data_IF_814907570520
#
_entry.id   IF_814907570520
#
_cell.length_a   1.000
_cell.length_b   1.000
_cell.length_c   1.000
_cell.angle_alpha   90.00
_cell.angle_beta   90.00
_cell.angle_gamma   90.00
#
_symmetry.space_group_name_H-M   'P 1'
#
loop_
_entity.id
_entity.type
_entity.pdbx_description
1 polymer ?
#
# COMPACT_ATOMS: atom_id res chain seq x y z
N UNK A 1 -25.53 80.62 7.71
CA UNK A 1 -25.05 79.04 7.24
C UNK A 1 -24.33 78.80 6.55
N UNK A 2 -23.39 77.86 6.65
CA UNK A 2 -22.52 77.25 5.36
C UNK A 2 -23.07 75.77 5.07
N UNK A 3 -23.57 75.22 4.01
CA UNK A 3 -23.44 73.69 3.48
C UNK A 3 -22.22 73.15 3.55
N UNK A 4 -21.92 71.85 4.38
CA UNK A 4 -20.60 71.73 3.84
C UNK A 4 -21.29 70.55 2.60
N UNK A 5 -20.46 70.82 1.35
CA UNK A 5 -20.18 69.54 0.23
C UNK A 5 -19.47 68.45 0.56
N UNK A 6 -19.55 67.23 0.82
CA UNK A 6 -19.08 66.29 0.68
C UNK A 6 -18.69 65.78 -0.66
N UNK A 7 -17.79 65.84 -0.78
CA UNK A 7 -16.73 65.82 -2.52
C UNK A 7 -16.38 64.43 -2.27
N UNK A 8 -16.52 63.97 -3.41
CA UNK A 8 -16.24 62.20 -3.61
C UNK A 8 -14.72 62.03 -3.22
N UNK A 9 -13.77 62.55 -2.82
CA UNK A 9 -12.57 62.46 -2.64
C UNK A 9 -12.53 62.49 -0.99
N UNK A 10 -13.56 62.38 -0.42
CA UNK A 10 -13.42 62.40 1.29
C UNK A 10 -13.37 61.28 1.60
N UNK A 11 -13.69 59.94 0.81
CA UNK A 11 -14.28 58.62 0.82
C UNK A 11 -13.30 57.42 1.25
N UNK A 12 -12.44 58.04 0.19
CA UNK A 12 -11.04 57.00 -0.34
C UNK A 12 -10.20 56.94 0.87
N UNK A 13 -10.18 57.83 2.14
CA UNK A 13 -8.51 57.59 3.01
C UNK A 13 -9.44 56.73 4.08
N UNK A 14 -10.21 56.03 4.36
CA UNK A 14 -10.17 55.23 5.67
C UNK A 14 -10.52 54.01 5.35
N UNK A 15 -10.10 53.51 4.74
CA UNK A 15 -9.89 51.54 4.39
C UNK A 15 -8.54 51.40 5.10
N UNK A 16 -9.34 51.40 6.04
CA UNK A 16 -7.81 50.21 7.01
C UNK A 16 -7.79 49.29 6.56
N UNK A 17 -7.11 48.58 5.45
CA UNK A 17 -6.75 47.42 5.79
C UNK A 17 -5.91 46.55 6.91
N UNK A 18 -7.18 46.13 6.99
CA UNK A 18 -6.68 44.49 7.91
C UNK A 18 -5.57 44.01 7.32
N UNK A 19 -5.00 43.15 7.84
CA UNK A 19 -4.07 42.54 7.80
C UNK A 19 -4.71 41.14 7.42
N UNK A 20 -5.27 40.97 6.28
CA UNK A 20 -5.99 39.05 6.33
C UNK A 20 -5.31 38.14 6.32
N UNK A 21 -4.76 37.65 7.54
CA UNK A 21 -4.16 36.97 8.42
C UNK A 21 -4.92 35.07 7.80
N UNK A 22 -4.12 35.12 6.83
CA UNK A 22 -4.19 33.73 6.31
C UNK A 22 -3.79 32.81 6.89
N UNK A 23 -5.01 32.50 7.89
CA UNK A 23 -4.54 31.09 8.54
C UNK A 23 -4.99 29.88 7.74
N UNK A 24 -3.46 29.35 7.24
CA UNK A 24 -3.85 28.29 5.89
C UNK A 24 -5.14 27.00 7.19
N UNK A 25 -6.45 26.94 6.70
CA UNK A 25 -7.04 26.13 7.08
C UNK A 25 -6.72 24.97 6.87
N UNK A 26 -5.40 24.21 7.47
CA UNK A 26 -5.28 23.06 7.38
C UNK A 26 -6.62 22.57 7.30
N UNK A 27 -7.20 21.47 6.73
CA UNK A 27 -8.01 20.90 6.43
C UNK A 27 -8.18 19.40 6.93
N UNK A 28 -7.66 19.19 8.29
CA UNK A 28 -7.19 17.95 9.01
C UNK A 28 -8.24 16.45 8.69
N UNK A 29 -9.75 16.85 8.13
CA UNK A 29 -10.60 16.22 7.41
C UNK A 29 -10.47 15.61 5.74
N UNK A 30 -9.46 16.04 5.39
CA UNK A 30 -9.49 16.10 3.79
C UNK A 30 -8.25 15.01 4.09
N UNK A 31 -7.59 15.02 4.68
CA UNK A 31 -6.35 14.22 5.09
C UNK A 31 -6.18 12.23 4.87
N UNK A 32 -7.44 12.64 6.09
CA UNK A 32 -7.94 11.08 6.13
C UNK A 32 -9.39 10.10 5.62
N UNK A 33 -9.53 10.98 4.35
CA UNK A 33 -10.34 10.49 2.96
C UNK A 33 -9.73 9.53 2.49
N UNK A 34 -8.19 9.51 2.45
CA UNK A 34 -7.64 9.06 1.24
C UNK A 34 -6.93 7.82 2.04
N UNK A 35 -7.39 6.98 0.87
CA UNK A 35 -7.10 5.27 1.06
C UNK A 35 -5.66 5.06 0.85
N UNK A 36 -4.66 4.21 1.83
CA UNK A 36 -3.40 3.64 1.26
C UNK A 36 -4.37 1.72 1.09
N UNK A 37 -4.07 1.19 -0.27
CA UNK A 37 -3.48 -0.32 -0.44
C UNK A 37 -2.24 -0.39 -0.34
N UNK A 38 -2.49 -1.49 0.56
CA UNK A 38 -1.11 -2.31 0.87
C UNK A 38 -1.30 -3.62 0.26
N UNK A 39 -0.65 -3.85 -0.53
CA UNK A 39 -0.70 -5.30 -1.41
C UNK A 39 0.74 -6.05 -0.80
N UNK A 40 0.58 -7.10 -0.37
CA UNK A 40 1.82 -8.01 0.07
C UNK A 40 1.86 -8.93 -0.97
N UNK A 41 2.92 -9.24 -1.09
CA UNK A 41 3.73 -10.21 -1.84
C UNK A 41 4.32 -11.41 -1.60
N UNK A 42 4.05 -12.11 -0.44
CA UNK A 42 4.22 -12.53 0.27
C UNK A 42 4.71 -14.12 -0.32
N UNK A 43 6.24 -13.73 0.12
CA UNK A 43 7.30 -15.52 -0.42
C UNK A 43 8.46 -14.63 -1.16
N UNK A 44 8.62 -13.56 -0.71
CA UNK A 44 9.78 -12.88 -1.54
C UNK A 44 9.77 -12.79 -2.99
N UNK A 45 9.02 -11.78 -3.80
CA UNK A 45 8.64 -11.51 -5.12
C UNK A 45 10.10 -11.27 -6.46
N UNK A 46 10.58 -12.23 -7.29
CA UNK A 46 10.90 -12.26 -8.02
C UNK A 46 11.31 -10.63 -8.81
N UNK A 47 11.99 -10.21 -7.79
CA UNK A 47 11.97 -8.45 -8.95
C UNK A 47 13.00 -8.34 -10.39
N UNK A 48 13.46 -9.58 -10.50
CA UNK A 48 14.20 -9.54 -12.07
C UNK A 48 13.86 -10.04 -13.08
N UNK A 49 12.48 -10.80 -12.62
CA UNK A 49 11.61 -11.68 -13.53
C UNK A 49 10.10 -10.45 -13.51
N UNK A 50 10.27 -9.69 -12.55
CA UNK A 50 8.71 -8.61 -12.49
C UNK A 50 9.07 -7.10 -13.25
N UNK A 51 10.49 -6.49 -13.39
CA UNK A 51 11.18 -5.54 -13.52
C UNK A 51 12.06 -6.09 -14.33
N UNK A 52 12.12 -6.54 -15.58
CA UNK A 52 13.12 -6.68 -16.20
C UNK A 52 14.02 -6.26 -17.11
N UNK A 53 15.64 -6.19 -16.52
CA UNK A 53 16.50 -5.72 -16.85
C UNK A 53 17.30 -6.83 -18.23
N UNK A 54 16.23 -6.48 -19.22
CA UNK A 54 16.64 -6.94 -21.02
C UNK A 54 16.97 -6.52 -21.85
N UNK A 55 18.08 -5.41 -21.25
CA UNK A 55 19.24 -5.51 -22.13
C UNK A 55 20.73 -5.80 -21.47
N UNK A 56 20.81 -6.37 -19.96
CA UNK A 56 21.83 -6.44 -19.40
C UNK A 56 22.17 -8.09 -19.97
N UNK A 57 23.48 -8.20 -20.17
CA UNK A 57 23.66 -9.81 -20.81
C UNK A 57 23.88 -10.42 -19.29
N UNK A 58 24.31 -9.92 -18.46
CA UNK A 58 24.35 -10.76 -16.79
C UNK A 58 23.23 -11.17 -16.80
N UNK A 59 22.09 -10.57 -16.61
CA UNK A 59 20.56 -10.93 -16.79
C UNK A 59 20.37 -12.12 -17.14
N UNK A 60 21.01 -12.72 -18.56
CA UNK A 60 20.58 -14.10 -19.42
C UNK A 60 21.50 -15.28 -18.63
N UNK A 61 22.95 -14.78 -18.61
CA UNK A 61 23.92 -15.20 -18.16
C UNK A 61 23.84 -16.00 -16.68
N UNK A 62 22.86 -15.21 -16.24
CA UNK A 62 22.78 -15.57 -14.38
C UNK A 62 21.23 -16.32 -14.35
N UNK A 63 20.47 -16.28 -15.25
CA UNK A 63 19.48 -17.44 -15.75
C UNK A 63 19.12 -17.58 -16.94
N UNK A 64 19.41 -18.70 -17.14
CA UNK A 64 19.72 -19.39 -18.42
C UNK A 64 18.89 -20.32 -18.73
N UNK A 65 17.35 -20.40 -17.17
CA UNK A 65 15.94 -21.18 -17.75
C UNK A 65 15.45 -19.81 -17.47
N UNK A 66 15.56 -19.42 -16.60
CA UNK A 66 14.53 -18.25 -16.17
C UNK A 66 14.13 -16.88 -16.94
N UNK A 67 15.37 -16.59 -17.62
CA UNK A 67 15.49 -15.53 -18.22
C UNK A 67 14.47 -15.52 -19.62
N UNK A 68 13.50 -14.18 -19.29
CA UNK A 68 12.53 -13.70 -20.59
C UNK A 68 13.11 -13.70 -21.99
N UNK A 69 12.81 -14.21 -23.01
CA UNK A 69 13.69 -13.45 -24.22
C UNK A 69 12.93 -12.29 -24.52
N UNK A 70 13.73 -11.08 -24.89
CA UNK A 70 13.19 -10.09 -25.09
C UNK A 70 12.53 -9.11 -25.72
N UNK A 71 11.51 -10.17 -26.93
CA UNK A 71 10.89 -9.65 -27.56
C UNK A 71 9.29 -10.15 -26.74
N UNK A 72 9.49 -10.87 -25.77
CA UNK A 72 8.28 -10.96 -24.99
C UNK A 72 8.32 -10.03 -23.69
N UNK A 73 9.02 -9.14 -23.45
CA UNK A 73 9.06 -8.27 -22.24
C UNK A 73 8.83 -7.09 -22.50
N UNK A 74 7.96 -6.21 -21.58
CA UNK A 74 7.35 -5.35 -21.96
C UNK A 74 8.20 -3.82 -22.20
N UNK A 75 8.66 -3.14 -22.65
CA UNK A 75 9.45 -2.41 -22.68
C UNK A 75 8.97 -0.98 -21.89
N UNK A 76 9.33 -0.60 -20.92
CA UNK A 76 9.09 0.85 -20.24
C UNK A 76 10.38 2.16 -20.53
N UNK A 77 11.73 1.22 -20.94
CA UNK A 77 12.98 2.34 -21.05
C UNK A 77 13.52 1.27 -21.85
N UNK A 78 14.88 1.57 -22.61
CA UNK A 78 15.73 1.34 -23.48
C UNK A 78 16.43 0.31 -22.55
N UNK A 79 16.72 0.42 -21.30
CA UNK A 79 16.86 -1.09 -20.11
C UNK A 79 16.08 -2.25 -19.37
N UNK A 80 14.69 -1.58 -19.32
CA UNK A 80 14.00 -2.20 -18.29
C UNK A 80 12.51 -2.42 -18.83
N UNK A 81 11.65 -3.47 -18.62
CA UNK A 81 10.89 -3.79 -18.90
C UNK A 81 10.11 -4.51 -18.31
N UNK A 82 8.73 -4.46 -18.38
CA UNK A 82 7.70 -5.58 -17.27
C UNK A 82 7.77 -7.06 -18.07
N UNK A 83 7.19 -7.52 -17.13
CA UNK A 83 7.12 -9.13 -17.29
C UNK A 83 5.80 -8.91 -17.82
N UNK A 84 5.64 -9.74 -19.49
CA UNK A 84 4.62 -9.71 -20.33
C UNK A 84 3.28 -10.06 -19.20
N UNK A 85 3.12 -11.02 -18.27
CA UNK A 85 2.09 -11.40 -17.30
C UNK A 85 1.05 -9.91 -16.89
N UNK A 86 2.25 -8.50 -16.51
CA UNK A 86 1.89 -7.34 -16.24
C UNK A 86 1.24 -6.41 -17.53
N UNK A 87 1.29 -7.06 -18.89
CA UNK A 87 0.36 -6.29 -19.63
C UNK A 87 -0.43 -5.53 -19.09
N UNK A 88 -1.43 -5.67 -18.25
CA UNK A 88 -2.59 -4.99 -17.84
C UNK A 88 -2.39 -4.10 -17.32
N UNK A 89 -1.20 -3.83 -16.62
CA UNK A 89 -1.09 -2.29 -15.72
C UNK A 89 0.08 -1.16 -16.61
N UNK A 90 -0.26 -1.46 -18.25
CA UNK A 90 0.54 -0.77 -18.93
C UNK A 90 -0.48 0.72 -19.83
N UNK A 91 -1.07 0.57 -19.55
CA UNK A 91 -1.85 1.76 -19.38
C UNK A 91 -1.74 3.11 -18.01
N UNK A 92 -1.64 2.11 -16.90
CA UNK A 92 -1.19 3.33 -15.65
C UNK A 92 0.04 3.95 -15.79
N UNK A 93 1.05 2.70 -16.42
CA UNK A 93 2.40 3.19 -16.57
C UNK A 93 2.29 4.68 -17.89
N UNK A 94 1.72 4.30 -19.02
CA UNK A 94 1.21 5.10 -20.43
C UNK A 94 0.65 6.55 -19.41
N UNK A 95 -0.04 6.64 -18.76
CA UNK A 95 -0.94 7.88 -17.90
C UNK A 95 -0.09 8.29 -17.10
N UNK A 96 1.48 7.90 -16.74
CA UNK A 96 1.85 8.03 -15.60
C UNK A 96 1.08 8.24 -14.15
N UNK A 97 0.29 7.22 -14.34
CA UNK A 97 -0.30 6.70 -12.80
C UNK A 97 0.13 5.39 -11.55
N UNK A 98 1.22 5.23 -12.58
CA UNK A 98 2.24 3.58 -11.71
C UNK A 98 3.86 4.56 -11.70
N UNK A 99 4.54 4.20 -10.61
CA UNK A 99 5.71 4.28 -10.56
C UNK A 99 6.41 3.20 -9.97
N UNK A 100 7.79 2.84 -10.29
CA UNK A 100 8.13 1.48 -9.57
C UNK A 100 9.41 2.05 -9.28
N UNK A 101 9.98 2.07 -8.09
CA UNK A 101 10.63 2.07 -6.71
C UNK A 101 11.67 0.78 -7.16
N UNK A 102 13.13 0.84 -7.66
CA UNK A 102 13.93 0.33 -8.14
C UNK A 102 14.94 -0.04 -6.94
N UNK A 103 15.43 -1.20 -6.71
CA UNK A 103 16.60 -1.74 -5.77
C UNK A 103 16.04 -1.94 -4.46
N UNK A 104 14.74 -1.72 -4.05
CA UNK A 104 14.30 -1.54 -2.68
C UNK A 104 14.54 -2.42 -1.73
N UNK A 105 15.31 -1.87 -0.58
CA UNK A 105 16.01 -2.75 0.48
C UNK A 105 16.30 -2.61 1.71
N UNK A 106 17.20 -2.84 2.53
CA UNK A 106 17.34 -2.33 3.57
C UNK A 106 19.11 -2.86 3.75
N UNK A 107 19.49 -1.99 4.69
CA UNK A 107 20.95 -2.54 5.42
C UNK A 107 21.14 -4.12 6.32
N UNK A 108 21.73 -4.50 5.79
CA UNK A 108 22.40 -6.03 6.57
C UNK A 108 20.90 -6.89 6.77
N UNK A 109 20.21 -7.19 5.48
CA UNK A 109 19.53 -8.03 5.31
C UNK A 109 19.24 -9.14 5.87
N UNK A 110 18.09 -9.68 6.00
CA UNK A 110 17.74 -11.04 6.89
C UNK A 110 17.19 -11.32 5.98
N UNK A 111 17.83 -12.54 5.70
CA UNK A 111 16.90 -13.92 4.22
C UNK A 111 15.65 -15.05 5.19
N UNK A 112 15.54 -14.53 6.35
CA UNK A 112 14.06 -15.25 7.02
C UNK A 112 12.91 -14.59 6.89
N UNK A 113 12.06 -15.85 6.08
CA UNK A 113 10.70 -14.86 5.95
C UNK A 113 10.11 -14.33 7.27
N UNK A 114 10.60 -14.91 8.57
CA UNK A 114 9.91 -14.46 9.79
C UNK A 114 10.19 -12.59 9.88
N UNK A 115 11.63 -12.89 10.20
CA UNK A 115 12.16 -11.60 10.70
C UNK A 115 12.50 -10.59 9.54
N UNK A 116 12.47 -10.73 7.93
CA UNK A 116 12.32 -9.92 7.22
C UNK A 116 10.73 -9.18 7.05
N UNK A 117 9.70 -9.83 7.43
CA UNK A 117 8.83 -9.42 6.78
C UNK A 117 8.82 -8.66 8.50
N UNK A 118 9.27 -8.83 9.56
CA UNK A 118 8.53 -7.99 10.71
C UNK A 118 8.81 -6.46 10.49
N UNK A 119 10.37 -6.81 9.97
CA UNK A 119 10.96 -5.45 9.64
C UNK A 119 10.42 -4.57 8.68
N UNK A 120 9.98 -4.86 7.88
CA UNK A 120 9.12 -3.96 6.72
C UNK A 120 7.54 -3.86 7.58
N UNK A 121 7.44 -4.63 8.48
CA UNK A 121 6.39 -4.31 8.71
C UNK A 121 6.23 -3.05 10.00
N UNK A 122 7.09 -3.42 10.85
CA UNK A 122 7.26 -2.70 11.93
C UNK A 122 8.23 -1.07 11.69
N UNK A 123 8.71 -1.25 10.23
CA UNK A 123 9.96 -0.58 10.50
C UNK A 123 10.94 0.36 10.72
N UNK A 124 11.63 -1.09 11.26
CA UNK A 124 12.31 -1.54 13.00
C UNK A 124 13.38 -2.39 12.32
N UNK A 125 14.96 -2.13 12.58
CA UNK A 125 16.01 -2.75 11.98
C UNK A 125 16.78 -3.46 13.61
N UNK A 126 15.48 -3.26 14.47
CA UNK A 126 16.47 -3.66 16.19
C UNK A 126 15.98 -5.36 16.25
N UNK A 127 16.82 -5.73 16.97
CA UNK A 127 16.38 -7.26 16.95
C UNK A 127 15.06 -7.81 18.57
N UNK A 128 14.54 -6.37 18.83
CA UNK A 128 13.38 -6.62 20.04
C UNK A 128 12.08 -7.16 18.78
N UNK A 129 11.45 -7.88 19.26
CA UNK A 129 10.25 -8.80 18.85
C UNK A 129 9.13 -7.89 19.20
N UNK A 130 7.91 -7.98 19.00
CA UNK A 130 6.90 -7.04 19.91
C UNK A 130 6.83 -5.62 19.17
N UNK A 131 7.33 -5.13 18.23
CA UNK A 131 7.05 -3.53 17.91
C UNK A 131 5.68 -3.81 17.47
N UNK A 132 5.09 -2.33 17.76
CA UNK A 132 3.84 -1.74 17.18
C UNK A 132 3.96 -1.73 15.34
N UNK A 133 3.72 -2.25 14.50
CA UNK A 133 3.83 -1.91 12.73
C UNK A 133 4.17 -0.47 12.81
N UNK A 134 4.56 -0.51 11.68
CA UNK A 134 4.58 1.09 11.07
C UNK A 134 3.81 2.35 11.21
N UNK A 135 1.97 1.48 10.98
CA UNK A 135 1.36 2.62 10.48
C UNK A 135 0.76 2.66 11.72
N UNK A 136 0.47 1.62 12.80
CA UNK A 136 0.08 2.04 14.37
C UNK A 136 0.85 2.99 14.63
N UNK A 137 2.51 3.15 15.27
CA UNK A 137 3.07 4.06 15.22
C UNK A 137 3.12 5.10 15.14
N UNK A 138 2.99 5.27 13.31
CA UNK A 138 2.19 6.42 12.66
C UNK A 138 1.11 7.31 13.18
N UNK A 139 0.52 6.30 13.34
CA UNK A 139 -1.08 6.87 14.16
C UNK A 139 -1.13 7.07 15.69
N UNK A 140 -0.34 6.55 16.27
CA UNK A 140 -0.40 7.26 17.53
C UNK A 140 0.37 8.84 17.57
N UNK A 141 1.20 8.93 16.54
CA UNK A 141 2.09 10.50 16.67
C UNK A 141 0.57 11.43 16.28
N UNK A 142 -0.05 10.76 15.30
CA UNK A 142 -1.05 11.75 15.03
C UNK A 142 -2.53 10.76 14.64
N UNK A 143 -3.31 10.46 15.45
CA UNK A 143 -4.83 10.05 15.41
C UNK A 143 -5.59 10.13 14.54
N UNK A 144 -5.87 9.12 13.64
CA UNK A 144 -7.58 9.34 12.89
C UNK A 144 -8.50 9.75 14.29
N UNK A 145 -9.62 10.62 13.51
CA UNK A 145 -10.68 10.52 14.00
C UNK A 145 -11.54 9.54 14.46
N UNK A 146 -12.05 9.35 15.89
CA UNK A 146 -12.55 8.69 16.40
C UNK A 146 -13.97 8.14 15.77
N UNK A 147 -14.43 9.41 14.99
CA UNK A 147 -15.73 8.97 14.19
C UNK A 147 -15.14 7.52 13.19
N UNK A 148 -14.05 7.36 12.73
CA UNK A 148 -13.66 6.45 11.56
C UNK A 148 -14.07 5.01 12.28
N UNK A 149 -14.90 3.98 11.61
CA UNK A 149 -15.13 3.09 12.05
C UNK A 149 -13.64 2.11 12.31
N UNK A 150 -12.89 2.15 11.74
CA UNK A 150 -11.16 1.45 11.85
C UNK A 150 -10.05 2.34 11.03
N UNK A 151 -9.08 2.17 11.88
CA UNK A 151 -7.54 2.84 11.05
C UNK A 151 -7.65 1.85 10.03
N UNK A 152 -7.83 0.23 9.85
CA UNK A 152 -7.48 0.10 9.14
C UNK A 152 -8.48 -1.55 8.73
N UNK A 153 -8.64 -1.95 7.31
CA UNK A 153 -9.32 -3.06 6.57
C UNK A 153 -7.89 -4.39 6.15
N UNK A 154 -8.20 -5.51 6.46
CA UNK A 154 -7.37 -6.50 6.26
C UNK A 154 -8.25 -7.73 5.72
N UNK A 155 -7.77 -7.83 4.01
CA UNK A 155 -8.68 -9.03 3.32
C UNK A 155 -7.37 -9.75 2.92
N UNK A 156 -8.31 -11.06 2.79
CA UNK A 156 -7.90 -12.33 2.60
C UNK A 156 -7.45 -13.07 3.52
N UNK A 157 -6.46 -12.63 4.49
CA UNK A 157 -5.63 -13.10 5.45
C UNK A 157 -5.74 -12.47 6.66
N UNK A 158 -5.60 -12.99 8.08
CA UNK A 158 -5.88 -12.43 9.37
C UNK A 158 -4.66 -11.74 9.66
N UNK A 159 -3.71 -11.75 9.47
CA UNK A 159 -2.37 -11.16 9.65
C UNK A 159 -2.89 -9.41 9.34
N UNK A 160 -2.59 -8.59 10.29
CA UNK A 160 -2.66 -7.17 10.23
C UNK A 160 -1.85 -6.63 9.85
N UNK A 161 -0.53 -7.31 9.98
CA UNK A 161 1.12 -6.77 9.58
C UNK A 161 1.49 -5.55 9.81
N UNK A 162 1.93 -4.57 9.38
CA UNK A 162 2.04 -2.97 9.34
C UNK A 162 0.95 -1.95 10.48
N UNK A 163 -0.18 -3.13 10.62
CA UNK A 163 -1.66 -2.58 11.22
C UNK A 163 -1.55 -3.44 12.66
N UNK A 164 -0.60 -4.05 13.01
CA UNK A 164 0.00 -5.03 14.38
C UNK A 164 -0.11 -4.13 15.53
N UNK A 165 -0.21 -4.21 16.40
CA UNK A 165 -0.56 -3.18 17.64
C UNK A 165 -1.27 -2.80 18.50
N UNK A 166 -0.74 -2.52 19.70
CA UNK A 166 -1.89 -2.52 20.92
C UNK A 166 -3.03 -1.17 20.34
N UNK A 167 -3.97 -1.56 20.83
CA UNK A 167 -5.11 -0.45 20.56
C UNK A 167 -5.83 -0.19 18.97
N UNK A 168 -5.05 -0.94 18.20
CA UNK A 168 -5.39 -0.20 16.85
C UNK A 168 -6.69 -0.99 16.75
N UNK A 169 -7.58 -0.40 16.05
CA UNK A 169 -8.44 -0.52 15.20
C UNK A 169 -8.55 -0.99 14.05
N UNK A 170 -8.09 -2.17 14.02
CA UNK A 170 -8.20 -3.20 12.54
C UNK A 170 -9.40 -4.47 12.63
N UNK A 171 -9.95 -4.33 11.25
CA UNK A 171 -11.27 -4.77 11.04
C UNK A 171 -10.37 -6.15 9.58
N UNK A 172 -10.96 -7.49 10.08
CA UNK A 172 -10.45 -8.61 9.45
C UNK A 172 -11.37 -9.34 8.55
N UNK A 173 -11.58 -9.33 7.05
CA UNK A 173 -12.27 -9.74 6.75
C UNK A 173 -11.81 -10.72 5.29
N UNK A 174 -12.57 -12.20 5.57
CA UNK A 174 -12.01 -12.82 4.30
C UNK A 174 -13.01 -12.77 3.69
N UNK A 175 -14.00 -12.38 3.61
CA UNK A 175 -15.51 -12.07 2.37
C UNK A 175 -16.53 -11.50 3.06
N UNK A 176 -16.79 -10.59 2.17
CA UNK A 176 -18.15 -9.52 2.86
C UNK A 176 -19.13 -9.86 3.10
N UNK A 177 -19.51 -11.30 2.93
CA UNK A 177 -20.60 -12.18 2.76
C UNK A 177 -19.96 -12.78 4.22
N UNK A 178 -18.83 -12.87 4.85
CA UNK A 178 -18.75 -13.04 6.54
C UNK A 178 -19.19 -12.37 7.55
N UNK A 179 -19.71 -10.67 6.74
CA UNK A 179 -20.29 -9.91 8.02
C UNK A 179 -21.37 -10.24 8.47
N UNK A 180 -22.15 -10.67 7.28
CA UNK A 180 -23.72 -10.78 7.64
C UNK A 180 -23.99 -12.37 8.18
N UNK A 181 -22.76 -13.16 8.32
CA UNK A 181 -23.19 -14.47 8.93
C UNK A 181 -23.00 -13.98 10.49
N UNK A 182 -21.84 -13.03 10.87
CA UNK A 182 -21.90 -12.67 12.47
C UNK A 182 -22.36 -12.24 12.89
N UNK A 183 -23.38 -11.20 12.61
CA UNK A 183 -24.60 -10.53 13.23
C UNK A 183 -25.80 -11.49 13.53
N UNK A 184 -25.58 -12.88 13.47
CA UNK A 184 -26.39 -13.76 14.40
C UNK A 184 -26.14 -14.60 15.41
N UNK A 185 -24.70 -14.26 16.45
CA UNK A 185 -24.23 -14.60 17.72
C UNK A 185 -24.26 -12.82 18.34
N UNK A 186 -25.25 -12.35 18.91
CA UNK A 186 -24.79 -11.42 20.16
C UNK A 186 -24.24 -12.27 20.65
N UNK A 187 -22.99 -12.04 21.29
CA UNK A 187 -22.32 -12.08 22.50
C UNK A 187 -22.85 -11.48 23.68
N UNK A 188 -23.48 -11.61 24.79
CA UNK A 188 -24.16 -11.11 25.94
C UNK A 188 -22.78 -11.23 26.78
N UNK A 189 -22.42 -9.83 27.47
CA UNK A 189 -21.73 -9.36 28.21
C UNK A 189 -22.29 -9.86 29.16
N UNK A 190 -20.96 -11.15 29.93
CA UNK A 190 -21.87 -11.48 30.94
C UNK A 190 -21.60 -10.48 32.35
N UNK A 191 -22.84 -10.56 32.72
CA UNK A 191 -23.18 -9.62 33.66
C UNK A 191 -22.19 -10.04 35.07
N UNK A 192 -21.26 -9.09 35.43
CA UNK A 192 -20.92 -9.36 36.69
C UNK A 192 -19.29 -10.11 37.09
N UNK A 193 -18.88 -10.15 35.34
CA UNK A 193 -16.82 -10.54 35.89
C UNK A 193 -16.18 -9.69 36.28
N UNK A 194 -15.57 -9.76 36.97
CA UNK A 194 -14.31 -9.18 37.97
C UNK A 194 -13.40 -8.97 37.32
N UNK A 195 -13.32 -9.45 35.81
CA UNK A 195 -11.53 -9.79 34.89
C UNK A 195 -11.46 -8.88 34.19
N UNK A 196 -10.44 -7.73 34.38
CA UNK A 196 -10.39 -6.37 33.83
C UNK A 196 -9.67 -6.84 32.21
N UNK A 197 -9.14 -7.92 32.12
CA UNK A 197 -8.45 -8.52 30.82
C UNK A 197 -9.77 -9.13 30.03
N UNK A 198 -11.22 -9.58 30.78
CA UNK A 198 -12.52 -10.07 30.05
C UNK A 198 -13.22 -8.71 29.68
N UNK A 199 -13.16 -7.52 30.53
CA UNK A 199 -13.87 -6.46 30.09
C UNK A 199 -13.11 -5.68 28.56
N UNK A 200 -11.55 -5.56 29.05
CA UNK A 200 -11.20 -5.57 28.10
C UNK A 200 -11.65 -5.86 26.17
N UNK A 201 -11.48 -7.31 26.27
CA UNK A 201 -11.76 -7.91 25.33
C UNK A 201 -13.11 -8.02 24.93
N UNK A 202 -14.34 -8.05 25.72
CA UNK A 202 -15.66 -7.40 25.23
C UNK A 202 -15.87 -6.27 24.59
N UNK A 203 -14.68 -5.23 25.30
CA UNK A 203 -14.63 -3.75 24.89
C UNK A 203 -14.58 -3.41 23.47
N UNK A 204 -13.14 -4.38 23.03
CA UNK A 204 -12.65 -4.51 21.91
C UNK A 204 -13.68 -5.11 21.09
N UNK A 205 -14.14 -6.04 21.37
CA UNK A 205 -14.98 -7.05 20.65
C UNK A 205 -16.58 -6.70 20.09
N UNK A 206 -17.09 -5.67 21.18
CA UNK A 206 -17.93 -4.89 20.76
C UNK A 206 -17.28 -3.12 20.27
N UNK A 207 -16.28 -2.96 20.26
CA UNK A 207 -16.00 -1.98 19.16
C UNK A 207 -15.72 -2.93 17.44
N UNK A 208 -15.57 -3.74 17.74
CA UNK A 208 -15.65 -4.63 15.85
C UNK A 208 -16.64 -4.95 15.48
N UNK A 209 -17.87 -5.60 16.72
CA UNK A 209 -18.85 -5.61 15.76
C UNK A 209 -19.69 -4.11 15.51
N UNK A 210 -19.35 -3.41 16.19
CA UNK A 210 -19.90 -1.85 15.95
C UNK A 210 -19.42 -0.91 14.71
N UNK A 211 -18.12 -1.46 14.13
CA UNK A 211 -17.37 -0.90 13.15
C UNK A 211 -17.76 -2.05 11.98
N UNK A 212 -18.11 -3.07 12.08
CA UNK A 212 -18.66 -4.12 11.10
C UNK A 212 -20.20 -4.30 10.61
N UNK A 213 -20.67 -3.83 11.94
CA UNK A 213 -22.55 -3.52 11.42
C UNK A 213 -22.83 -1.81 10.48
N UNK A 214 -21.43 -1.02 10.74
CA UNK A 214 -21.31 0.22 9.98
C UNK A 214 -21.04 0.02 8.55
N UNK A 215 -20.34 -1.20 8.43
CA UNK A 215 -19.91 -1.79 7.37
C UNK A 215 -21.52 -2.41 6.38
N UNK A 216 -21.86 -3.25 6.99
CA UNK A 216 -22.75 -3.87 6.27
C UNK A 216 -24.14 -3.05 5.95
N UNK A 217 -24.26 -1.81 7.03
CA UNK A 217 -25.77 -1.15 6.84
C UNK A 217 -25.15 -0.66 5.61
N UNK A 218 -24.40 0.19 5.18
CA UNK A 218 -24.25 0.75 3.62
C UNK A 218 -24.33 0.26 2.64
N UNK A 219 -25.11 -1.26 2.88
CA UNK A 219 -25.15 -1.90 1.61
C UNK A 219 -24.18 -2.01 0.56
N UNK A 220 -23.10 -2.62 1.09
CA UNK A 220 -22.05 -2.67 -0.05
C UNK A 220 -21.93 -3.34 -1.19
N UNK A 221 -22.85 -4.48 -0.88
CA UNK A 221 -22.95 -5.53 -2.39
C UNK A 221 -23.69 -4.34 -3.16
N UNK A 222 -24.84 -3.65 -2.76
CA UNK A 222 -25.29 -2.97 -4.09
C UNK A 222 -24.23 -1.71 -4.53
N UNK A 223 -23.28 -1.91 -4.42
CA UNK A 223 -22.28 -0.34 -5.06
C UNK A 223 -22.21 -1.13 -6.74
N UNK A 224 -22.65 -0.08 -7.29
CA UNK A 224 -22.41 -0.34 -8.65
C UNK A 224 -20.69 -0.05 -8.91
N UNK A 225 -19.80 -0.95 -9.88
CA UNK A 225 -18.58 -0.70 -10.13
C UNK A 225 -18.09 -1.04 -11.44
N UNK A 226 -17.34 -0.10 -11.99
CA UNK A 226 -17.02 -0.32 -13.45
C UNK A 226 -16.11 -1.46 -13.78
N UNK A 227 -16.52 -2.31 -14.85
CA UNK A 227 -15.90 -3.68 -14.84
C UNK A 227 -16.21 -4.70 -14.10
N UNK A 228 -15.60 -5.77 -14.58
CA UNK A 228 -15.48 -6.70 -13.52
C UNK A 228 -14.29 -7.26 -12.80
N UNK A 229 -14.60 -7.87 -11.93
CA UNK A 229 -12.93 -8.65 -11.19
C UNK A 229 -12.81 -10.30 -11.16
N UNK A 230 -11.67 -10.67 -11.39
CA UNK A 230 -11.25 -11.70 -11.75
C UNK A 230 -11.47 -12.62 -10.50
N UNK A 231 -12.06 -14.15 -10.49
CA UNK A 231 -12.43 -14.94 -9.45
C UNK A 231 -11.80 -15.55 -8.53
N UNK A 232 -10.53 -15.37 -9.06
CA UNK A 232 -9.23 -15.78 -7.96
C UNK A 232 -8.98 -15.01 -6.99
N UNK A 233 -8.66 -15.35 -5.49
CA UNK A 233 -8.62 -15.14 -3.71
C UNK A 233 -8.23 -13.17 -4.35
N UNK A 234 -7.15 -13.01 -4.60
CA UNK A 234 -6.58 -11.60 -4.60
C UNK A 234 -7.58 -10.74 -5.53
N UNK A 235 -8.22 -11.19 -6.82
CA UNK A 235 -9.27 -10.31 -7.20
C UNK A 235 -10.50 -9.96 -6.40
N UNK A 236 -11.02 -10.77 -5.57
CA UNK A 236 -12.29 -11.05 -4.80
C UNK A 236 -11.62 -10.10 -3.77
N UNK A 237 -10.26 -9.89 -3.19
CA UNK A 237 -10.09 -8.90 -1.85
C UNK A 237 -9.69 -7.17 -2.88
N UNK A 238 -9.70 -6.96 -4.01
CA UNK A 238 -9.72 -5.83 -4.96
C UNK A 238 -10.70 -5.86 -4.92
N UNK A 239 -11.69 -6.31 -5.71
CA UNK A 239 -13.09 -6.23 -5.27
C UNK A 239 -14.18 -5.69 -4.06
N UNK A 240 -13.11 -6.37 -3.23
CA UNK A 240 -14.39 -6.42 -2.11
C UNK A 240 -13.57 -4.77 -1.24
N UNK A 241 -12.15 -4.58 -1.37
CA UNK A 241 -11.82 -3.06 -1.09
C UNK A 241 -12.36 -1.55 -2.05
N UNK A 242 -12.44 -2.27 -3.28
CA UNK A 242 -13.11 -1.16 -4.63
C UNK A 242 -14.52 -0.74 -3.85
N UNK A 243 -15.45 -2.04 -3.29
CA UNK A 243 -16.43 -1.37 -2.93
C UNK A 243 -16.98 -0.80 -1.74
N UNK A 244 -16.02 -1.41 -1.20
CA UNK A 244 -16.14 -1.00 0.35
C UNK A 244 -15.92 0.68 0.54
N UNK A 245 -14.69 1.15 -0.37
CA UNK A 245 -14.31 2.53 -0.66
C UNK A 245 -15.13 2.99 -1.41
N UNK A 246 -15.76 2.53 -2.56
CA UNK A 246 -17.04 3.32 -3.60
C UNK A 246 -18.16 3.68 -2.70
N UNK A 247 -18.68 2.62 -1.54
CA UNK A 247 -19.87 2.32 -0.71
C UNK A 247 -19.63 3.28 0.35
N UNK A 248 -18.46 4.09 0.53
CA UNK A 248 -18.40 5.75 1.50
C UNK A 248 -17.26 4.89 2.34
N UNK A 249 -16.79 3.79 2.68
CA UNK A 249 -16.27 2.96 3.63
C UNK A 249 -14.85 4.50 3.88
N UNK A 250 -14.89 4.65 5.57
CA UNK A 250 -14.14 5.48 5.87
C UNK A 250 -12.60 4.79 6.53
N UNK A 251 -11.62 3.78 6.31
CA UNK A 251 -10.40 3.75 6.88
C UNK A 251 -9.16 4.19 5.81
N UNK A 252 -8.69 4.60 6.33
CA UNK A 252 -7.08 4.92 6.07
C UNK A 252 -6.11 3.96 5.56
N UNK A 253 -6.45 2.63 5.94
CA UNK A 253 -5.46 1.69 4.78
C UNK A 253 -6.41 0.45 5.05
N UNK A 254 -6.12 -0.11 3.78
CA UNK A 254 -6.78 -1.80 3.69
C UNK A 254 -5.66 -2.26 3.09
N UNK A 255 -5.39 -3.60 3.90
CA UNK A 255 -4.26 -4.59 3.69
C UNK A 255 -5.11 -5.56 2.92
N UNK A 256 -4.33 -5.68 1.94
CA UNK A 256 -4.49 -7.23 0.80
C UNK A 256 -2.98 -7.96 0.67
N UNK A 257 -3.43 -9.46 0.40
CA UNK A 257 -2.39 -9.64 -0.13
C UNK A 257 -1.93 -10.66 -1.05
N UNK A 258 -1.43 -11.53 -1.27
CA UNK A 258 -1.25 -12.44 -3.00
C UNK A 258 0.18 -13.07 -1.86
N UNK A 259 -0.03 -14.44 -1.67
CA UNK A 259 0.65 -15.56 -1.64
C UNK A 259 1.52 -16.37 -2.64
N UNK A 260 2.48 -17.09 -2.84
CA UNK A 260 2.84 -18.18 -3.53
C UNK A 260 4.31 -17.90 -4.00
N UNK A 261 4.72 -16.20 -3.67
CA UNK A 261 5.71 -16.07 -3.79
C UNK A 261 7.62 -16.78 -4.12
N UNK A 262 7.18 -17.49 -2.44
CA UNK A 262 8.21 -18.80 -2.57
C UNK A 262 8.56 -19.68 -3.80
N UNK A 263 9.06 -19.29 -4.39
CA UNK A 263 9.74 -20.46 -5.43
C UNK A 263 10.57 -20.69 -5.85
N UNK A 264 11.30 -21.64 -5.41
CA UNK A 264 12.66 -21.75 -5.01
C UNK A 264 12.61 -23.09 -6.46
N UNK A 265 11.83 -23.30 -6.36
CA UNK A 265 11.49 -24.75 -7.89
C UNK A 265 10.27 -24.26 -8.96
N UNK A 266 10.67 -24.60 -10.11
CA UNK A 266 10.10 -24.67 -11.22
C UNK A 266 9.22 -23.24 -11.76
N UNK A 267 9.85 -22.21 -10.99
CA UNK A 267 9.43 -20.61 -10.79
C UNK A 267 8.45 -20.05 -11.95
N UNK A 268 8.78 -20.55 -13.34
CA UNK A 268 8.52 -20.11 -14.45
C UNK A 268 6.85 -19.50 -14.74
N UNK A 269 6.58 -20.74 -14.75
CA UNK A 269 4.98 -21.24 -14.91
C UNK A 269 4.40 -20.43 -13.92
N UNK A 270 4.77 -20.58 -12.43
CA UNK A 270 4.44 -19.93 -11.06
C UNK A 270 3.73 -18.51 -10.79
N UNK A 271 5.37 -17.97 -10.76
CA UNK A 271 5.88 -16.50 -11.12
C UNK A 271 4.52 -15.91 -11.90
N UNK A 272 4.82 -16.11 -13.06
CA UNK A 272 4.13 -15.80 -14.07
C UNK A 272 2.37 -15.86 -13.90
N UNK A 273 1.58 -16.53 -13.15
CA UNK A 273 0.51 -16.99 -13.07
C UNK A 273 0.05 -15.70 -11.68
N UNK A 274 1.47 -15.75 -11.00
CA UNK A 274 0.90 -14.94 -9.74
C UNK A 274 1.11 -13.79 -10.29
N UNK A 275 1.83 -12.89 -11.40
CA UNK A 275 2.07 -11.77 -12.35
C UNK A 275 0.93 -11.60 -12.37
N UNK A 276 0.33 -12.60 -13.48
CA UNK A 276 -0.95 -12.40 -13.83
C UNK A 276 -2.41 -11.81 -12.84
N UNK A 277 -2.07 -12.94 -11.69
CA UNK A 277 -3.50 -12.09 -10.97
C UNK A 277 -2.86 -11.18 -10.24
N UNK A 278 -1.82 -10.50 -10.30
CA UNK A 278 -1.62 -9.07 -9.81
C UNK A 278 -2.00 -8.13 -10.61
N UNK A 279 -1.71 -8.46 -11.91
CA UNK A 279 -2.00 -7.27 -13.10
C UNK A 279 -3.52 -7.12 -13.01
N UNK A 280 -3.96 -8.50 -12.90
CA UNK A 280 -6.42 -7.85 -13.36
C UNK A 280 -6.58 -7.69 -12.17
N UNK A 281 -5.92 -8.10 -10.96
CA UNK A 281 -6.67 -7.30 -9.54
C UNK A 281 -5.98 -6.03 -9.59
N UNK A 282 -4.96 -5.23 -9.79
CA UNK A 282 -4.33 -3.78 -9.77
C UNK A 282 -5.36 -3.41 -10.88
N UNK A 283 -5.65 -3.63 -12.26
CA UNK A 283 -6.27 -2.87 -13.31
C UNK A 283 -7.76 -3.01 -13.25
N UNK A 284 -8.42 -3.84 -12.73
CA UNK A 284 -9.50 -4.12 -12.26
C UNK A 284 -9.65 -3.11 -11.15
N UNK A 285 -9.00 -2.86 -10.18
CA UNK A 285 -9.03 -1.74 -9.03
C UNK A 285 -9.05 -0.30 -9.02
N UNK A 286 -8.54 -0.22 -10.22
CA UNK A 286 -8.15 0.98 -10.97
C UNK A 286 -9.00 1.62 -11.82
N UNK A 287 -9.75 0.69 -12.51
CA UNK A 287 -10.51 1.18 -13.28
C UNK A 287 -11.95 1.36 -12.78
N UNK A 288 -12.45 0.51 -12.02
CA UNK A 288 -13.30 1.06 -10.36
C UNK A 288 -13.56 2.05 -9.93
N UNK A 289 -12.02 2.33 -9.42
CA UNK A 289 -11.83 3.73 -8.55
C UNK A 289 -11.76 4.61 -9.61
N UNK A 290 -11.49 4.99 -10.76
CA UNK A 290 -11.62 5.95 -11.96
C UNK A 290 -12.78 5.77 -12.21
N UNK A 291 -13.75 4.96 -12.37
CA UNK A 291 -14.92 4.50 -12.69
C UNK A 291 -16.25 5.86 -11.84
N UNK A 292 -15.67 5.88 -10.51
CA UNK A 292 -16.77 6.28 -9.28
C UNK A 292 -16.31 7.48 -9.18
N UNK A 293 -15.20 8.35 -9.74
CA UNK A 293 -14.04 9.61 -9.27
C UNK A 293 -13.21 9.50 -8.44
N UNK A 294 -13.01 8.52 -7.86
CA UNK A 294 -12.17 7.98 -6.05
C UNK A 294 -10.54 7.75 -6.68
N UNK A 295 -10.18 7.52 -7.87
CA UNK A 295 -8.80 7.22 -8.26
C UNK A 295 -7.65 7.90 -7.60
N UNK A 296 -8.32 9.54 -7.27
CA UNK A 296 -6.94 10.73 -6.93
C UNK A 296 -7.21 10.53 -5.30
N UNK A 297 -7.88 9.55 -4.69
CA UNK A 297 -8.49 9.62 -3.00
C UNK A 297 -7.27 7.81 -2.65
N UNK A 298 -7.50 7.16 -3.51
CA UNK A 298 -6.27 6.06 -3.79
C UNK A 298 -4.82 5.89 -4.12
N UNK A 299 -4.12 5.65 -2.78
CA UNK A 299 -2.86 5.17 -3.42
C UNK A 299 -2.70 3.46 -3.13
N UNK A 300 -2.26 2.64 -3.76
CA UNK A 300 -1.73 1.92 -3.88
C UNK A 300 -0.38 1.14 -3.50
N UNK A 301 0.04 0.23 -3.23
CA UNK A 301 1.07 0.28 -2.63
C UNK A 301 1.94 -1.04 -2.92
N UNK A 302 2.71 -2.22 -3.52
CA UNK A 302 3.26 -3.48 -3.11
C UNK A 302 4.28 -3.42 -2.31
N UNK A 303 4.24 -4.57 -1.69
CA UNK A 303 5.69 -4.55 -0.78
C UNK A 303 5.79 -6.41 -0.51
N UNK A 304 7.25 -6.26 -0.35
CA UNK A 304 7.90 -8.19 0.35
C UNK A 304 8.86 -8.55 1.20
N UNK A 305 8.74 -8.80 1.96
CA UNK A 305 9.45 -9.29 2.99
C UNK A 305 11.22 -9.30 2.33
N UNK A 306 11.07 -9.36 1.20
CA UNK A 306 12.59 -9.16 0.52
C UNK A 306 12.57 -9.91 -1.28
N UNK A 307 13.64 -9.72 -1.85
CA UNK A 307 13.70 -9.95 -3.51
C UNK A 307 14.40 -11.46 -3.48
N UNK A 308 14.57 -11.61 -4.57
CA UNK A 308 15.20 -12.87 -4.88
C UNK A 308 16.81 -12.72 -5.46
N UNK A 309 17.53 -13.86 -5.37
CA UNK A 309 18.96 -13.77 -5.59
C UNK A 309 18.87 -14.15 -7.43
N UNK A 310 19.96 -12.95 -7.80
CA UNK A 310 19.79 -12.60 -9.25
C UNK A 310 19.98 -14.09 -10.38
N UNK A 311 20.85 -14.89 -9.65
CA UNK A 311 20.92 -16.08 -10.17
C UNK A 311 19.94 -17.19 -9.74
N UNK A 312 19.57 -17.90 -10.99
CA UNK A 312 18.74 -18.95 -10.69
C UNK A 312 19.57 -20.34 -10.01
N UNK A 313 18.97 -21.06 -9.19
CA UNK A 313 19.10 -22.49 -8.82
C UNK A 313 19.40 -23.57 -9.79
N UNK A 314 19.35 -24.84 -9.32
CA UNK A 314 19.90 -25.86 -9.78
C UNK A 314 18.22 -26.55 -9.86
N UNK A 315 17.09 -26.34 -9.62
CA UNK A 315 15.74 -26.21 -9.54
C UNK A 315 14.90 -25.61 -10.40
N UNK A 316 15.77 -24.65 -10.89
CA UNK A 316 14.82 -23.83 -11.97
C UNK A 316 13.89 -23.34 -11.24
N UNK A 317 14.48 -22.41 -9.93
CA UNK A 317 13.97 -21.37 -9.46
C UNK A 317 14.91 -20.44 -8.58
N UNK A 318 14.52 -19.87 -7.63
CA UNK A 318 15.32 -18.44 -6.71
C UNK A 318 15.62 -18.76 -5.39
N UNK A 319 16.06 -18.49 -4.76
CA UNK A 319 16.43 -18.24 -3.37
C UNK A 319 16.18 -16.90 -2.78
N UNK A 320 15.98 -17.03 -1.44
CA UNK A 320 15.95 -15.16 -0.99
C UNK A 320 16.94 -14.70 -1.40
N UNK A 321 16.62 -13.77 -1.61
CA UNK A 321 17.96 -12.19 -1.77
C UNK A 321 17.36 -11.24 -1.12
N UNK A 322 17.89 -10.36 -1.72
CA UNK A 322 17.81 -8.41 -0.74
C UNK A 322 16.66 -7.79 -1.65
N UNK A 323 17.31 -6.89 -2.69
CA UNK A 323 16.53 -5.82 -2.73
C UNK A 323 15.58 -6.13 -3.97
N UNK A 324 14.38 -5.56 -4.48
CA UNK A 324 13.55 -5.34 -5.12
C UNK A 324 12.03 -4.49 -5.58
N UNK A 325 12.04 -4.42 -7.14
CA UNK A 325 11.17 -3.34 -6.91
C UNK A 325 9.92 -3.18 -6.38
N UNK A 326 8.94 -2.27 -6.10
CA UNK A 326 8.06 -2.08 -5.58
C UNK A 326 6.85 -1.14 -6.73
N UNK A 327 5.91 -1.38 -6.43
CA UNK A 327 5.04 -1.29 -7.39
C UNK A 327 4.35 -0.18 -6.44
N UNK A 328 3.76 1.56 -7.25
CA UNK A 328 3.28 2.30 -6.40
C UNK A 328 2.10 2.94 -7.35
N UNK A 329 0.52 3.00 -7.36
CA UNK A 329 -0.29 3.55 -8.29
C UNK A 329 -1.01 4.36 -7.38
N UNK A 330 -1.64 5.20 -8.25
CA UNK A 330 -3.36 6.20 -8.14
C UNK A 330 -3.09 7.39 -9.16
N UNK A 331 -4.18 8.20 -8.54
CA UNK A 331 -4.29 9.03 -9.24
C UNK A 331 -3.57 10.28 -9.24
N UNK A 332 -3.28 10.23 -8.41
CA UNK A 332 -1.93 11.33 -7.57
C UNK A 332 -0.02 10.80 -7.80
N UNK A 333 -0.33 9.97 -7.81
CA UNK A 333 1.40 9.22 -8.32
C UNK A 333 1.74 9.99 -10.08
N UNK A 334 3.24 10.12 -9.33
CA UNK A 334 3.76 10.74 -10.71
C UNK A 334 4.55 9.74 -10.99
N UNK A 335 4.31 9.09 -12.46
CA UNK A 335 4.39 7.67 -12.74
C UNK A 335 6.27 7.63 -12.96
N UNK A 336 6.66 6.48 -13.07
CA UNK A 336 7.80 6.54 -13.61
C UNK A 336 9.14 5.61 -12.43
N UNK A 337 9.98 5.91 -13.23
CA UNK A 337 11.36 5.30 -11.89
C UNK A 337 11.64 5.47 -10.48
N UNK A 338 11.99 5.88 -10.11
CA UNK A 338 12.41 5.83 -8.35
C UNK A 338 13.30 4.62 -7.82
N UNK A 339 14.80 5.19 -7.55
CA UNK A 339 16.14 4.73 -7.48
C UNK A 339 16.86 3.87 -8.56
N UNK A 340 17.40 3.02 -8.45
CA UNK A 340 18.17 2.65 -9.37
C UNK A 340 17.70 1.54 -9.53
N UNK A 341 18.27 0.43 -10.72
CA UNK A 341 17.82 -1.38 -10.84
C UNK A 341 19.64 -1.51 -10.20
N UNK A 342 19.98 -2.52 -9.32
CA UNK A 342 20.60 -2.50 -8.67
C UNK A 342 21.72 -3.56 -9.70
N UNK A 343 23.03 -3.09 -10.33
CA UNK A 343 24.21 -3.66 -10.91
C UNK A 343 23.97 -5.60 -10.71
N UNK A 344 23.90 -5.95 -11.60
CA UNK A 344 24.40 -7.50 -11.56
C UNK A 344 25.90 -8.00 -11.80
N UNK A 345 26.97 -7.01 -11.98
CA UNK A 345 28.06 -7.19 -11.65
C UNK A 345 28.51 -6.95 -10.46
N UNK A 346 27.89 -5.66 -9.19
CA UNK A 346 28.17 -5.98 -7.86
C UNK A 346 27.48 -6.26 -7.01
N UNK A 347 27.42 -8.03 -7.07
CA UNK A 347 27.13 -8.48 -5.96
C UNK A 347 27.45 -8.00 -4.62
N UNK A 348 26.78 -8.49 -3.41
CA UNK A 348 27.54 -8.53 -2.10
C UNK A 348 27.13 -9.94 -1.88
N UNK A 349 28.17 -10.95 -1.77
CA UNK A 349 27.80 -11.95 -1.58
C UNK A 349 26.99 -12.24 -2.83
N UNK A 350 25.93 -13.02 -3.10
CA UNK A 350 25.32 -13.62 -3.88
C UNK A 350 23.99 -12.70 -4.23
N UNK A 351 23.69 -11.61 -3.50
CA UNK A 351 23.15 -10.36 -3.48
C UNK A 351 22.99 -9.63 -4.12
N UNK A 352 21.61 -8.75 -4.49
CA UNK A 352 21.52 -7.56 -5.38
C UNK A 352 21.64 -6.32 -3.76
N UNK A 353 22.77 -5.43 -4.01
CA UNK A 353 23.24 -4.38 -3.08
C UNK A 353 21.44 -3.44 -3.37
N UNK A 354 20.89 -3.31 -2.41
CA UNK A 354 20.17 -2.41 -2.15
C UNK A 354 20.48 -1.01 -2.70
N UNK A 355 19.36 0.03 -3.20
CA UNK A 355 19.79 0.91 -4.22
C UNK A 355 18.67 2.13 -3.12
N UNK A 356 17.54 1.76 -2.41
CA UNK A 356 17.15 2.45 -1.92
C UNK A 356 16.03 1.82 -0.97
N UNK A 357 16.21 2.65 0.22
CA UNK A 357 15.49 1.96 1.64
C UNK A 357 14.38 1.90 1.39
N UNK A 358 13.16 0.61 1.94
CA UNK A 358 11.76 1.06 2.02
C UNK A 358 11.40 1.71 2.98
N UNK A 359 12.10 2.34 3.94
CA UNK A 359 11.54 3.73 5.09
C UNK A 359 11.37 4.71 4.42
N UNK A 360 11.68 4.71 3.07
CA UNK A 360 11.96 6.31 2.04
C UNK A 360 10.49 6.38 1.59
N UNK A 361 10.26 5.29 1.11
CA UNK A 361 8.46 5.07 0.41
C UNK A 361 7.53 5.15 1.74
N UNK A 362 7.72 4.47 2.82
CA UNK A 362 6.69 4.56 3.83
C UNK A 362 6.73 6.01 4.42
N UNK A 363 7.57 7.10 4.52
CA UNK A 363 8.13 8.25 4.69
C UNK A 363 7.54 9.06 3.67
N UNK A 364 7.89 8.67 2.29
CA UNK A 364 6.61 9.41 1.20
C UNK A 364 5.61 9.24 1.65
N UNK A 365 4.52 7.96 2.06
CA UNK A 365 3.57 8.10 2.35
C UNK A 365 3.37 8.72 3.33
N UNK A 366 3.38 8.75 4.81
CA UNK A 366 3.24 9.16 5.74
C UNK A 366 3.07 11.23 5.67
N UNK A 367 4.34 11.61 4.97
CA UNK A 367 4.82 13.28 4.79
C UNK A 367 3.61 13.72 3.61
N UNK A 368 3.41 12.77 2.35
CA UNK A 368 2.86 13.57 1.14
C UNK A 368 1.58 12.77 0.99
N UNK A 369 1.33 11.79 1.60
CA UNK A 369 0.14 11.07 1.19
C UNK A 369 -1.00 11.28 2.31
N UNK A 370 -1.09 11.83 3.37
CA UNK A 370 -1.32 11.98 4.77
C UNK A 370 -0.99 13.32 5.40
N UNK A 371 0.36 13.82 5.13
CA UNK A 371 0.48 15.15 5.82
C UNK A 371 1.13 15.13 7.03
N UNK A 372 1.44 13.55 7.54
CA UNK A 372 2.22 13.36 8.91
C UNK A 372 3.55 13.17 8.87
N UNK A 373 4.09 13.62 10.16
CA UNK A 373 5.72 13.84 10.08
C UNK A 373 6.24 12.41 9.86
N UNK A 374 6.14 10.91 10.71
CA UNK A 374 6.38 9.87 10.86
C UNK A 374 8.02 10.19 10.98
N UNK A 375 8.55 10.51 11.91
CA UNK A 375 10.06 10.88 11.96
C UNK A 375 11.13 9.78 12.07
N UNK A 376 10.25 8.38 12.80
CA UNK A 376 10.91 7.44 12.85
C UNK A 376 11.46 6.54 11.53
N UNK A 377 10.54 6.75 9.96
CA UNK A 377 11.00 6.59 8.82
C UNK A 377 12.17 7.06 8.62
N UNK A 378 13.16 8.66 9.22
CA UNK A 378 13.48 8.73 8.39
C UNK A 378 13.51 9.73 7.55
N UNK A 379 14.72 10.72 7.17
CA UNK A 379 14.20 12.09 6.75
C UNK A 379 14.12 12.02 5.14
N UNK A 380 14.02 11.09 4.32
CA UNK A 380 14.21 10.82 3.17
C UNK A 380 12.80 10.51 2.44
N UNK A 381 12.41 11.37 1.75
CA UNK A 381 11.39 10.87 0.74
C UNK A 381 11.39 11.28 -0.45
N UNK A 382 10.65 10.35 -1.51
CA UNK A 382 10.28 10.55 -2.64
C UNK A 382 9.23 11.53 -3.55
N UNK A 383 9.77 12.50 -4.74
CA UNK A 383 8.67 13.00 -5.25
C UNK A 383 7.71 12.15 -6.67
N UNK A 384 7.09 11.49 -5.43
CA UNK A 384 6.22 10.27 -6.29
C UNK A 384 4.95 10.21 -6.17
N UNK A 385 4.61 11.52 -5.40
CA UNK A 385 2.85 12.34 -4.85
C UNK A 385 2.86 13.46 -5.14
N UNK A 386 1.92 14.01 -5.54
CA UNK A 386 1.97 15.52 -6.00
C UNK A 386 0.60 15.91 -4.85
#
# INVERSE_FOLDING_TARGET
DPTMQLTRRGILKTAMAAPLVFVPQVAVGATWRRHLVLVELNGGNDGLNTVVPYRDPLYRQMRSKLALPTDQVLSLDERLGLHPALERLMPLWIDRQMAIALGVGYPQPNLSHFRSIDIWETATMTETSGEDGWLVRLFKESRPPATLPAEGLVLGRNDPGPLAGENARVIALKKLTSLRKRQRKNLKPAAGSTNPLLDHVVVVQNRMDLAERRLVEKNLQDVSLAGTFPPHDFGRQMETAARFIAGGGAVPVIKCSLGGFDTHAGQMGRHRRLLTQLAEGLSSFARAMKGVGMWDDVLVMTYAEFGRRPRENASSGTDHGTAAPQLILGGRVRGGFYGEQPPLDRLEGQNLVYRLDFRAIYATVARRWWGLDGKFLGPRTLPLIT
#
